data_IF_921008377969
#
_entry.id   IF_921008377969
#
_cell.length_a   1.000
_cell.length_b   1.000
_cell.length_c   1.000
_cell.angle_alpha   90.00
_cell.angle_beta   90.00
_cell.angle_gamma   90.00
#
_symmetry.space_group_name_H-M   'P 1'
#
loop_
_entity.id
_entity.type
_entity.pdbx_description
1 polymer ?
#
# COMPACT_ATOMS: atom_id res chain seq x y z
N UNK A 1 15.40 19.08 -57.83
CA UNK A 1 15.52 19.74 -56.82
C UNK A 1 14.27 19.58 -55.93
N UNK A 2 13.78 20.72 -56.53
CA UNK A 2 12.37 21.11 -55.34
C UNK A 2 11.25 20.23 -54.95
N UNK A 3 11.31 19.05 -55.65
CA UNK A 3 10.64 17.43 -55.31
C UNK A 3 11.22 17.09 -54.11
N UNK A 4 12.74 16.97 -54.45
CA UNK A 4 13.52 16.17 -53.88
C UNK A 4 13.62 15.85 -52.28
N UNK A 5 13.39 18.10 -52.35
CA UNK A 5 13.85 18.56 -50.96
C UNK A 5 12.45 18.11 -50.07
N UNK A 6 11.72 18.51 -50.84
CA UNK A 6 9.54 17.97 -49.94
C UNK A 6 9.46 16.79 -49.75
N UNK A 7 10.19 15.56 -50.51
CA UNK A 7 10.24 14.39 -50.02
C UNK A 7 10.81 14.31 -48.66
N UNK A 8 12.45 14.61 -48.45
CA UNK A 8 13.23 14.86 -47.74
C UNK A 8 12.65 15.51 -46.29
N UNK A 9 11.64 16.60 -46.75
CA UNK A 9 11.16 17.49 -45.39
C UNK A 9 10.19 16.63 -44.87
N UNK A 10 9.75 15.41 -45.58
CA UNK A 10 8.38 14.51 -45.38
C UNK A 10 8.86 13.46 -45.03
N UNK A 11 9.75 12.87 -44.96
CA UNK A 11 10.34 12.25 -44.11
C UNK A 11 10.97 12.54 -42.68
N UNK A 12 11.38 13.59 -42.76
CA UNK A 12 12.17 13.97 -41.19
C UNK A 12 10.55 14.29 -40.33
N UNK A 13 10.08 14.92 -41.20
CA UNK A 13 8.32 15.30 -40.45
C UNK A 13 7.80 13.63 -39.44
N UNK A 14 7.75 12.96 -40.45
CA UNK A 14 7.47 11.80 -40.48
C UNK A 14 8.70 10.85 -38.66
N UNK A 15 9.69 11.25 -39.07
CA UNK A 15 10.28 10.44 -38.47
C UNK A 15 10.36 11.23 -36.89
N UNK A 16 10.45 12.67 -37.04
CA UNK A 16 9.99 13.04 -35.50
C UNK A 16 8.68 12.59 -34.44
N UNK A 17 7.79 11.77 -35.58
CA UNK A 17 6.12 11.19 -35.02
C UNK A 17 6.65 9.91 -34.28
N UNK A 18 7.55 9.34 -34.76
CA UNK A 18 8.33 7.97 -34.09
C UNK A 18 9.48 8.03 -33.43
N UNK A 19 9.58 9.36 -32.78
CA UNK A 19 10.38 9.25 -31.62
C UNK A 19 9.83 9.05 -30.56
N UNK A 20 10.10 7.34 -30.47
CA UNK A 20 10.10 6.78 -28.64
C UNK A 20 10.20 8.14 -27.97
N UNK A 21 9.33 7.93 -27.01
CA UNK A 21 9.65 8.99 -25.43
C UNK A 21 10.67 8.50 -25.03
N UNK A 22 12.28 8.36 -25.31
CA UNK A 22 13.21 7.85 -24.55
C UNK A 22 13.00 8.31 -23.19
N UNK A 23 12.28 8.14 -22.49
CA UNK A 23 12.72 8.31 -20.68
C UNK A 23 13.97 8.55 -20.78
N UNK A 24 15.33 9.66 -20.47
CA UNK A 24 16.03 9.24 -20.26
C UNK A 24 16.20 9.05 -18.79
N UNK A 25 16.12 7.61 -17.95
CA UNK A 25 16.96 7.50 -16.79
C UNK A 25 18.25 8.21 -16.37
N UNK A 26 18.39 8.87 -15.86
CA UNK A 26 19.36 9.68 -15.22
C UNK A 26 19.97 8.46 -14.67
N UNK A 27 20.73 8.33 -15.23
CA UNK A 27 21.97 7.38 -14.44
C UNK A 27 23.05 7.54 -13.04
N UNK A 28 22.46 9.11 -12.46
CA UNK A 28 23.07 9.11 -11.25
C UNK A 28 21.50 9.19 -10.11
N UNK A 29 20.19 9.16 -10.80
CA UNK A 29 19.25 9.58 -10.15
C UNK A 29 18.98 8.47 -8.86
N UNK A 30 19.22 8.54 -7.42
CA UNK A 30 18.73 7.65 -6.57
C UNK A 30 17.46 6.59 -6.93
N UNK A 31 17.39 5.43 -6.76
CA UNK A 31 16.12 4.64 -6.95
C UNK A 31 15.44 5.26 -5.95
N UNK A 32 13.75 5.13 -6.19
CA UNK A 32 12.86 5.80 -5.43
C UNK A 32 11.85 4.45 -5.07
N UNK A 33 11.83 4.85 -3.58
CA UNK A 33 10.54 3.87 -2.38
C UNK A 33 9.72 4.68 -2.43
N UNK A 34 8.50 4.03 -2.62
CA UNK A 34 7.02 4.63 -2.02
C UNK A 34 6.46 3.68 -0.96
N UNK A 35 6.47 4.18 -0.34
CA UNK A 35 5.36 3.63 0.76
C UNK A 35 3.89 3.90 1.29
N UNK A 36 3.04 2.82 0.76
CA UNK A 36 1.67 2.78 1.22
C UNK A 36 1.23 2.23 2.04
N UNK A 37 0.49 2.78 2.54
CA UNK A 37 -0.62 2.13 4.04
C UNK A 37 -0.95 3.40 5.06
N UNK A 38 -0.70 2.71 6.37
CA UNK A 38 -1.25 3.32 7.57
C UNK A 38 -0.36 3.92 8.39
N UNK A 39 -0.83 4.14 9.24
CA UNK A 39 -0.35 4.70 10.76
C UNK A 39 1.31 3.86 10.80
N UNK A 40 1.44 2.71 10.53
CA UNK A 40 2.70 2.21 10.68
C UNK A 40 3.41 2.64 9.54
N UNK A 41 3.54 2.78 8.42
CA UNK A 41 4.68 3.04 7.58
C UNK A 41 4.62 4.80 7.77
N UNK A 42 3.67 5.23 7.99
CA UNK A 42 3.69 7.23 8.67
C UNK A 42 4.79 6.89 9.52
N UNK A 43 4.84 6.18 10.24
CA UNK A 43 5.80 6.48 12.10
C UNK A 43 4.47 7.21 12.62
N UNK A 44 3.67 6.99 13.02
CA UNK A 44 2.54 7.39 13.96
C UNK A 44 3.07 7.50 15.16
N UNK A 45 3.43 8.66 16.24
CA UNK A 45 3.89 9.10 17.06
C UNK A 45 4.95 8.81 17.69
N UNK A 46 5.69 8.74 16.67
CA UNK A 46 7.26 8.18 16.35
C UNK A 46 8.20 9.77 15.70
N UNK A 47 7.36 10.67 15.73
CA UNK A 47 7.37 12.35 15.26
C UNK A 47 7.72 12.79 16.51
N UNK A 48 7.80 14.22 16.50
CA UNK A 48 7.89 15.56 17.79
C UNK A 48 6.17 15.49 17.33
N UNK A 49 5.35 15.46 16.13
CA UNK A 49 4.20 15.88 15.96
C UNK A 49 3.42 14.56 14.50
N UNK A 50 2.87 14.43 14.50
CA UNK A 50 2.03 13.47 13.51
C UNK A 50 1.33 14.82 12.32
N UNK A 51 2.21 15.65 11.92
CA UNK A 51 2.03 16.32 10.97
C UNK A 51 2.07 15.90 9.50
N UNK A 52 3.20 15.56 9.47
CA UNK A 52 4.08 14.50 8.80
C UNK A 52 4.74 13.22 8.90
N UNK A 53 4.65 12.42 7.76
CA UNK A 53 5.74 11.05 8.01
C UNK A 53 6.38 11.60 9.06
N UNK A 54 6.91 10.64 10.02
CA UNK A 54 7.73 10.50 10.85
C UNK A 54 9.67 9.95 9.76
N UNK A 55 10.52 10.80 10.31
CA UNK A 55 11.65 10.39 9.45
C UNK A 55 12.50 9.27 10.30
N UNK A 56 11.65 8.74 11.49
CA UNK A 56 12.28 7.44 11.72
C UNK A 56 11.54 6.31 11.51
N UNK A 57 10.41 6.72 10.77
CA UNK A 57 9.46 5.92 10.31
C UNK A 57 10.89 4.94 9.24
N UNK A 58 10.09 3.30 9.62
CA UNK A 58 10.77 1.93 9.00
C UNK A 58 11.32 2.84 6.99
N UNK A 59 10.35 2.99 6.19
CA UNK A 59 10.24 3.60 5.24
C UNK A 59 11.47 4.49 4.93
N UNK A 60 11.64 5.54 5.80
CA UNK A 60 13.10 6.59 5.74
C UNK A 60 14.57 5.98 6.10
N UNK A 61 14.29 5.00 7.38
CA UNK A 61 15.14 4.28 7.47
C UNK A 61 16.00 3.26 6.61
N UNK A 62 15.00 2.39 5.76
CA UNK A 62 15.12 1.67 4.51
C UNK A 62 16.07 2.76 3.22
N UNK A 63 15.29 3.75 3.09
CA UNK A 63 15.91 4.97 1.94
C UNK A 63 16.91 5.38 3.05
N UNK A 64 17.43 5.73 3.77
CA UNK A 64 19.19 5.95 4.55
C UNK A 64 19.77 4.95 4.08
N UNK A 65 19.61 3.72 4.39
CA UNK A 65 20.32 2.69 4.98
C UNK A 65 20.83 2.16 2.86
N UNK A 66 20.07 2.20 2.37
CA UNK A 66 20.15 2.12 0.72
C UNK A 66 20.72 2.90 -0.14
N UNK A 67 20.28 4.05 0.15
CA UNK A 67 20.64 5.13 -0.53
C UNK A 67 19.61 5.79 -1.61
N UNK A 68 18.11 5.55 -0.92
CA UNK A 68 16.87 5.65 -1.67
C UNK A 68 16.51 7.17 -1.90
N UNK A 69 16.11 7.68 -2.26
CA UNK A 69 14.44 8.70 -2.47
C UNK A 69 13.46 7.95 -1.36
N UNK A 70 12.55 8.63 -0.47
CA UNK A 70 11.30 8.11 -0.36
C UNK A 70 10.00 8.73 -0.31
N UNK A 71 9.52 8.56 -1.14
CA UNK A 71 7.85 9.24 -0.84
C UNK A 71 6.98 8.10 -0.13
N UNK A 72 6.63 8.76 1.18
CA UNK A 72 6.19 8.08 2.29
C UNK A 72 4.54 8.64 2.00
N UNK A 73 3.38 7.78 1.69
CA UNK A 73 2.13 7.90 1.33
C UNK A 73 1.16 7.54 2.44
N UNK A 74 1.95 7.38 3.87
CA UNK A 74 1.06 6.07 4.89
C UNK A 74 0.13 7.52 5.59
N UNK A 75 -0.86 7.06 6.02
CA UNK A 75 -1.97 7.99 6.14
C UNK A 75 -2.93 7.27 7.69
N UNK A 76 -1.94 7.83 8.82
CA UNK A 76 -2.61 7.35 9.92
C UNK A 76 -4.28 6.63 9.96
N UNK A 77 -4.75 5.72 10.35
CA UNK A 77 -6.14 5.46 10.40
C UNK A 77 -6.57 4.76 9.31
N UNK A 78 -6.31 5.08 7.69
CA UNK A 78 -6.41 4.48 6.37
C UNK A 78 -6.93 3.02 6.28
N UNK A 79 -7.78 2.89 5.83
CA UNK A 79 -8.22 1.55 5.69
C UNK A 79 -8.00 0.87 4.09
N UNK A 80 -7.72 -0.27 4.07
CA UNK A 80 -8.04 -0.63 2.40
C UNK A 80 -9.15 0.15 1.29
N UNK A 81 -10.16 0.22 1.51
CA UNK A 81 -10.97 0.99 0.85
C UNK A 81 -9.85 2.78 0.59
N UNK A 82 -9.61 3.20 1.67
CA UNK A 82 -9.29 4.22 1.34
C UNK A 82 -7.91 3.74 0.57
N UNK A 83 -7.11 3.12 0.47
CA UNK A 83 -5.98 3.04 -0.09
C UNK A 83 -6.19 2.88 -1.42
N UNK A 84 -7.08 1.82 -1.77
CA UNK A 84 -8.04 1.69 -3.31
C UNK A 84 -8.39 2.77 -3.68
N UNK A 85 -9.15 3.59 -3.11
CA UNK A 85 -9.50 4.64 -4.02
C UNK A 85 -8.61 5.74 -4.43
N UNK A 86 -7.26 5.93 -3.08
CA UNK A 86 -6.90 6.83 -3.41
C UNK A 86 -5.63 6.29 -5.27
N UNK A 87 -5.51 5.24 -5.22
CA UNK A 87 -4.52 4.49 -6.01
C UNK A 87 -5.60 4.19 -7.55
N UNK A 88 -6.78 3.94 -7.60
CA UNK A 88 -7.82 4.46 -8.75
C UNK A 88 -7.94 6.00 -8.88
N UNK A 89 -7.74 6.71 -8.20
CA UNK A 89 -8.46 7.87 -8.73
C UNK A 89 -7.66 9.38 -7.79
N UNK A 90 -6.31 8.80 -7.08
CA UNK A 90 -5.53 10.51 -6.82
C UNK A 90 -4.48 10.05 -7.66
N UNK A 91 -4.04 11.20 -8.35
CA UNK A 91 -3.57 11.10 -9.00
C UNK A 91 -1.95 11.48 -8.80
N UNK A 92 -1.95 11.99 -7.23
CA UNK A 92 -0.39 11.87 -6.62
C UNK A 92 0.13 10.74 -6.28
N UNK A 93 -0.96 9.51 -5.55
CA UNK A 93 -0.83 8.70 -5.61
C UNK A 93 -0.44 7.51 -6.83
N UNK A 94 -1.29 7.63 -7.61
CA UNK A 94 -1.16 7.11 -8.96
C UNK A 94 0.39 7.31 -9.92
N UNK A 95 0.80 8.68 -9.69
CA UNK A 95 2.25 9.25 -10.36
C UNK A 95 3.17 8.74 -9.05
N UNK A 96 3.19 8.37 -8.17
CA UNK A 96 4.30 7.81 -7.07
C UNK A 96 4.49 6.29 -7.68
N UNK A 97 3.56 5.76 -7.80
CA UNK A 97 3.69 4.17 -7.63
C UNK A 97 4.25 3.84 -9.75
N UNK A 98 3.51 5.08 -10.83
CA UNK A 98 4.37 4.79 -12.17
C UNK A 98 5.79 5.10 -11.93
N UNK A 99 6.10 5.82 -11.35
CA UNK A 99 7.58 5.95 -11.12
C UNK A 99 8.48 5.53 -10.23
N UNK A 100 7.95 4.24 -9.20
CA UNK A 100 8.76 4.00 -8.03
C UNK A 100 10.01 3.11 -8.94
N UNK A 101 10.50 2.61 -7.82
CA UNK A 101 11.78 1.31 -8.47
C UNK A 101 11.26 0.54 -7.29
N UNK A 102 10.60 1.01 -6.21
CA UNK A 102 10.10 -0.21 -5.00
C UNK A 102 8.89 0.59 -4.51
N UNK A 103 8.52 -0.58 -3.97
CA UNK A 103 7.09 -0.33 -3.04
C UNK A 103 7.18 -0.78 -2.00
N UNK A 104 6.67 -0.47 -0.64
CA UNK A 104 6.48 -1.31 0.42
C UNK A 104 4.77 -0.53 1.15
N UNK A 105 4.14 -2.19 1.02
CA UNK A 105 3.09 -2.30 1.36
C UNK A 105 2.44 -2.37 2.38
N UNK A 106 1.96 -1.52 3.35
CA UNK A 106 1.17 -2.35 4.91
C UNK A 106 -0.08 -1.68 5.40
N UNK A 107 -1.09 -2.19 5.08
CA UNK A 107 -2.54 -1.74 5.14
C UNK A 107 -3.46 -3.08 5.49
N UNK A 108 -4.38 -2.36 6.25
CA UNK A 108 -5.66 -3.74 6.88
C UNK A 108 -6.19 -3.82 8.24
N UNK A 109 -5.00 -3.33 8.79
CA UNK A 109 -5.02 -3.04 10.57
C UNK A 109 -6.17 -2.18 11.03
N UNK A 110 -6.39 -1.19 10.15
CA UNK A 110 -7.80 -0.49 10.54
C UNK A 110 -8.68 -1.16 10.88
N UNK A 111 -9.03 -1.82 9.35
CA UNK A 111 -10.36 -2.66 8.99
C UNK A 111 -10.81 -3.51 9.38
N UNK A 112 -9.34 -4.07 10.05
CA UNK A 112 -9.96 -5.46 11.69
C UNK A 112 -9.85 -4.26 12.79
N UNK A 113 -9.31 -3.79 13.22
CA UNK A 113 -9.41 -3.03 14.12
C UNK A 113 -11.36 -1.96 14.48
N UNK A 114 -11.23 -1.51 13.23
CA UNK A 114 -12.97 -1.10 13.16
C UNK A 114 -13.92 -2.07 13.52
N UNK A 115 -13.97 -3.77 12.56
CA UNK A 115 -14.57 -4.19 12.67
C UNK A 115 -14.63 -4.94 14.25
N UNK A 116 -13.61 -5.25 14.91
CA UNK A 116 -13.50 -5.42 16.34
C UNK A 116 -14.10 -4.51 17.52
N UNK A 117 -14.19 -3.08 17.12
CA UNK A 117 -14.73 -2.29 17.96
C UNK A 117 -16.54 -2.71 17.75
N UNK A 118 -16.57 -2.30 16.83
CA UNK A 118 -17.99 -2.18 16.12
C UNK A 118 -19.09 -4.01 16.56
N UNK A 119 -17.90 -4.63 17.04
CA UNK A 119 -18.56 -6.21 17.11
C UNK A 119 -18.61 -6.48 18.70
N UNK A 120 -17.16 -5.78 19.45
CA UNK A 120 -17.17 -5.70 20.63
C UNK A 120 -18.36 -4.60 21.75
N UNK A 121 -19.08 -3.03 20.62
CA UNK A 121 -19.94 -2.82 21.36
C UNK A 121 -21.74 -3.45 21.41
N UNK A 122 -21.73 -4.41 19.91
CA UNK A 122 -22.98 -4.75 19.69
C UNK A 122 -22.95 -6.32 20.10
N UNK A 123 -22.35 -6.80 21.30
CA UNK A 123 -22.08 -8.08 21.10
C UNK A 123 -22.81 -8.31 22.83
N UNK A 124 -22.72 -6.98 23.53
CA UNK A 124 -23.20 -6.73 24.82
C UNK A 124 -22.48 -7.83 25.97
N UNK A 125 -20.96 -8.33 25.85
CA UNK A 125 -20.83 -9.07 26.46
C UNK A 125 -21.16 -10.44 26.06
N UNK A 126 -21.86 -10.50 25.44
CA UNK A 126 -21.87 -12.34 24.31
C UNK A 126 -21.05 -12.68 23.63
N UNK A 127 -19.95 -13.69 23.86
CA UNK A 127 -18.80 -14.01 23.23
C UNK A 127 -19.27 -14.74 21.99
N UNK A 128 -20.32 -15.53 21.99
CA UNK A 128 -20.89 -15.98 20.40
C UNK A 128 -21.54 -14.81 19.99
N UNK A 129 -22.04 -14.61 19.99
CA UNK A 129 -22.83 -12.79 19.44
C UNK A 129 -21.71 -12.03 18.94
N UNK A 130 -20.08 -11.97 19.74
CA UNK A 130 -18.72 -11.60 19.25
C UNK A 130 -18.46 -11.80 18.38
N UNK A 131 -18.20 -13.08 18.60
CA UNK A 131 -17.65 -14.18 17.24
C UNK A 131 -18.21 -14.20 16.17
N UNK A 132 -19.75 -14.05 15.74
CA UNK A 132 -20.63 -14.50 14.93
C UNK A 132 -20.83 -12.67 14.22
N UNK A 133 -20.49 -11.34 15.13
CA UNK A 133 -20.86 -10.19 14.42
C UNK A 133 -18.99 -9.84 14.33
N UNK A 134 -17.98 -9.86 15.04
CA UNK A 134 -16.71 -9.86 14.06
C UNK A 134 -16.58 -10.47 12.26
N UNK A 135 -16.96 -11.82 12.91
CA UNK A 135 -16.67 -12.49 11.02
C UNK A 135 -17.98 -11.58 10.36
N UNK A 136 -19.09 -10.93 10.46
CA UNK A 136 -19.82 -10.65 9.80
C UNK A 136 -19.01 -9.10 9.49
N UNK A 137 -18.39 -8.58 9.97
CA UNK A 137 -18.00 -6.70 10.01
C UNK A 137 -16.55 -7.40 9.31
N UNK A 138 -15.81 -8.10 9.40
CA UNK A 138 -14.52 -8.42 9.10
C UNK A 138 -15.49 -8.83 7.23
N UNK A 139 -16.16 -9.49 6.92
CA UNK A 139 -16.69 -9.49 5.56
C UNK A 139 -17.42 -8.35 5.16
N UNK A 140 -17.99 -7.58 6.07
CA UNK A 140 -18.41 -6.35 5.59
C UNK A 140 -17.14 -5.12 4.98
N UNK A 141 -16.13 -5.14 5.74
CA UNK A 141 -15.09 -4.40 5.33
C UNK A 141 -14.09 -4.12 3.82
N UNK A 142 -14.71 -5.67 3.37
CA UNK A 142 -13.87 -5.70 2.13
C UNK A 142 -12.74 -6.12 1.95
N UNK A 143 -11.91 -5.80 3.37
CA UNK A 143 -10.48 -6.21 3.95
C UNK A 143 -10.04 -7.56 2.31
N UNK A 144 -10.19 -8.56 2.31
CA UNK A 144 -9.82 -8.84 1.65
C UNK A 144 -9.64 -9.14 -0.07
N UNK A 145 -11.00 -8.65 -0.24
CA UNK A 145 -11.34 -8.11 -1.83
C UNK A 145 -10.41 -6.74 -1.93
N UNK A 146 -10.56 -6.01 -1.25
CA UNK A 146 -9.21 -4.86 -1.46
C UNK A 146 -8.01 -4.98 -1.36
N UNK A 147 -7.79 -5.66 -0.70
CA UNK A 147 -6.17 -6.20 -0.62
C UNK A 147 -5.46 -6.85 -1.70
N UNK A 148 -6.81 -7.45 -2.49
CA UNK A 148 -6.40 -8.19 -4.43
C UNK A 148 -6.53 -7.19 -4.97
N UNK A 149 -7.41 -6.10 -4.97
CA UNK A 149 -7.62 -4.78 -6.03
C UNK A 149 -6.36 -3.92 -5.76
N UNK A 150 -6.03 -3.46 -4.57
CA UNK A 150 -4.80 -2.61 -4.57
C UNK A 150 -3.56 -3.46 -4.92
N UNK A 151 -3.48 -4.51 -5.16
CA UNK A 151 -2.00 -5.40 -5.52
C UNK A 151 -2.01 -5.18 -7.32
N UNK A 152 -3.56 -5.60 -7.74
CA UNK A 152 -3.69 -5.12 -8.68
C UNK A 152 -3.36 -4.05 -9.61
N UNK A 153 -3.90 -2.81 -8.83
CA UNK A 153 -3.45 -1.81 -9.09
C UNK A 153 -2.48 -1.24 -9.37
N UNK A 154 -1.77 -1.76 -8.06
CA UNK A 154 -0.43 -1.11 -7.73
C UNK A 154 0.49 -2.08 -9.37
N UNK A 155 0.06 -3.37 -9.51
CA UNK A 155 0.55 -3.92 -11.31
C UNK A 155 0.26 -3.58 -12.09
N UNK A 156 -0.92 -3.16 -11.87
CA UNK A 156 -1.08 -2.08 -13.60
C UNK A 156 -0.56 -0.86 -13.87
N UNK A 157 0.13 -0.50 -12.21
CA UNK A 157 0.74 1.28 -12.32
C UNK A 157 1.96 0.99 -12.89
N UNK A 158 2.64 -0.07 -12.38
CA UNK A 158 3.74 -0.23 -12.16
C UNK A 158 4.67 -1.69 -12.23
N UNK A 159 5.80 -1.78 -13.01
CA UNK A 159 6.56 -3.34 -12.65
C UNK A 159 7.16 -3.03 -11.73
N UNK A 160 7.37 -2.30 -11.17
CA UNK A 160 8.19 -2.52 -9.58
C UNK A 160 7.55 -3.38 -8.46
N UNK A 161 9.10 -3.82 -7.69
CA UNK A 161 8.89 -5.05 -6.61
C UNK A 161 8.33 -4.28 -5.16
N UNK A 162 7.11 -5.38 -5.15
CA UNK A 162 6.16 -4.86 -4.04
C UNK A 162 6.57 -5.93 -2.87
N UNK A 163 7.01 -4.84 -1.71
CA UNK A 163 7.51 -5.92 -0.22
C UNK A 163 5.98 -5.15 0.37
N UNK A 164 5.71 -6.13 0.81
CA UNK A 164 3.94 -6.48 1.41
C UNK A 164 4.51 -7.21 2.80
N UNK A 165 4.30 -5.96 3.95
CA UNK A 165 4.13 -6.31 5.42
C UNK A 165 2.90 -7.15 5.96
N UNK A 166 3.24 -8.00 6.47
CA UNK A 166 1.79 -8.24 7.20
C UNK A 166 1.15 -7.49 8.24
N UNK A 167 -0.12 -8.25 8.58
CA UNK A 167 -1.18 -7.57 9.89
C UNK A 167 -0.59 -7.89 10.62
N UNK A 168 -0.30 -7.08 11.81
CA UNK A 168 0.03 -7.57 13.16
C UNK A 168 -1.33 -7.72 14.16
N UNK A 169 -0.85 -8.43 15.26
CA UNK A 169 -1.96 -8.83 16.01
C UNK A 169 -1.62 -7.58 17.09
N UNK A 170 -2.48 -6.50 17.51
CA UNK A 170 -2.78 -5.43 18.32
C UNK A 170 -2.83 -6.07 19.68
N UNK A 171 -3.63 -7.23 20.09
CA UNK A 171 -3.49 -7.63 21.54
C UNK A 171 -2.76 -8.21 22.00
N UNK A 172 -2.28 -7.89 23.64
CA UNK A 172 -1.22 -8.66 24.03
C UNK A 172 -1.85 -9.80 24.62
N UNK A 173 -1.44 -10.84 24.24
CA UNK A 173 -1.69 -12.14 25.39
C UNK A 173 -1.79 -12.61 26.35
N UNK A 174 -0.60 -11.65 27.23
CA UNK A 174 -0.38 -11.33 28.78
C UNK A 174 -1.36 -10.94 29.58
N UNK A 175 -2.29 -9.81 28.62
CA UNK A 175 -2.92 -8.75 29.32
C UNK A 175 -4.40 -9.71 29.23
N UNK A 176 -5.61 -10.32 30.59
CA UNK A 176 -6.35 -10.77 30.49
C UNK A 176 -7.59 -10.28 29.99
N UNK A 177 -7.74 -9.38 29.82
CA UNK A 177 -8.31 -8.55 28.68
C UNK A 177 -8.48 -8.29 27.51
N UNK A 178 -7.19 -8.52 27.21
CA UNK A 178 -6.84 -8.54 25.17
C UNK A 178 -7.04 -10.26 25.10
N UNK A 179 -6.84 -11.39 25.83
CA UNK A 179 -6.51 -12.99 25.60
C UNK A 179 -7.43 -13.27 24.52
N UNK A 180 -8.58 -13.08 24.78
CA UNK A 180 -9.81 -13.12 23.97
C UNK A 180 -9.40 -13.20 22.29
N UNK A 181 -9.94 -11.50 22.26
CA UNK A 181 -9.41 -10.71 21.26
C UNK A 181 -7.80 -11.54 20.61
N UNK A 182 -6.89 -11.92 21.45
CA UNK A 182 -5.58 -12.12 20.45
C UNK A 182 -6.17 -13.62 20.19
N UNK A 183 -6.47 -14.89 20.68
CA UNK A 183 -6.81 -15.85 20.19
C UNK A 183 -7.72 -15.51 18.73
N UNK A 184 -8.59 -15.21 19.12
CA UNK A 184 -9.24 -14.72 17.62
C UNK A 184 -8.82 -14.08 16.32
N UNK A 185 -8.30 -13.08 16.66
CA UNK A 185 -7.29 -12.28 16.15
C UNK A 185 -5.80 -13.52 14.98
N UNK A 186 -5.56 -14.17 15.85
CA UNK A 186 -4.54 -15.47 15.38
C UNK A 186 -5.71 -16.43 14.60
N UNK A 187 -6.56 -16.70 14.44
CA UNK A 187 -7.24 -17.47 13.56
C UNK A 187 -7.34 -16.57 12.68
N UNK A 188 -7.46 -15.23 12.62
CA UNK A 188 -7.87 -14.69 11.14
C UNK A 188 -6.80 -13.86 10.45
N UNK A 189 -5.78 -13.53 11.20
CA UNK A 189 -4.54 -12.64 10.47
C UNK A 189 -3.52 -13.93 9.62
N UNK A 190 -3.98 -14.95 9.83
CA UNK A 190 -2.89 -15.93 8.59
C UNK A 190 -3.54 -16.10 7.19
N UNK A 191 -4.86 -16.05 7.23
CA UNK A 191 -5.57 -15.88 6.25
C UNK A 191 -5.80 -14.62 5.46
N UNK A 192 -5.48 -13.29 6.17
CA UNK A 192 -5.15 -12.14 5.50
C UNK A 192 -3.58 -12.08 5.25
N UNK A 193 -2.76 -12.58 5.91
CA UNK A 193 -1.26 -13.00 5.45
C UNK A 193 -0.72 -13.47 4.53
N UNK A 194 -1.50 -14.81 4.18
CA UNK A 194 -1.65 -15.45 2.78
C UNK A 194 -1.69 -14.47 1.62
N UNK A 195 -3.00 -14.13 1.56
CA UNK A 195 -2.79 -12.81 0.06
C UNK A 195 -1.67 -11.90 -0.13
N UNK A 196 -0.82 -11.76 1.37
CA UNK A 196 0.48 -10.57 0.99
C UNK A 196 1.38 -11.90 0.35
N UNK A 197 1.57 -13.14 0.37
CA UNK A 197 2.35 -14.09 0.25
C UNK A 197 2.25 -14.22 -1.48
N UNK A 198 1.02 -14.59 -1.61
CA UNK A 198 0.59 -14.64 -3.53
C UNK A 198 1.37 -13.60 -4.32
N UNK A 199 1.03 -12.44 -3.66
CA UNK A 199 2.17 -11.13 -4.57
C UNK A 199 3.27 -11.67 -4.93
N UNK A 200 4.48 -12.25 -3.93
CA UNK A 200 5.63 -11.93 -4.07
C UNK A 200 5.91 -13.62 -4.64
N UNK A 201 5.35 -14.38 -4.96
CA UNK A 201 5.68 -15.90 -5.90
C UNK A 201 5.52 -15.26 -7.32
N UNK A 202 4.85 -14.50 -7.55
CA UNK A 202 4.51 -13.97 -9.13
C UNK A 202 6.27 -13.41 -10.15
N UNK A 203 6.91 -12.90 -9.57
CA UNK A 203 7.96 -13.04 -10.32
C UNK A 203 9.28 -14.00 -10.68
#
# INVERSE_FOLDING_TARGET
MKKFMKSLLLLMVFLLVFSTSAFAKSENAKPFLVALGDSIPYGYNLGQTNASPSQEAFPYLMGKEADLRVRNLGVPGATTEDLLDALKNDQKYRQAVRHSDYITLNIGNNDLLRALGRAAEESENDEKKFEYLLQKYINESGVFTNLQQIIMEIERLTDSPVIIYNIYNPFDKNDFKERELHVIAERILPGLNVINRMAIQFR
#
